data_IF_688423296018
#
_entry.id   IF_688423296018
#
_cell.length_a   1.000
_cell.length_b   1.000
_cell.length_c   1.000
_cell.angle_alpha   90.00
_cell.angle_beta   90.00
_cell.angle_gamma   90.00
#
_symmetry.space_group_name_H-M   'P 1'
#
loop_
_entity.id
_entity.type
_entity.pdbx_description
1 polymer ?
#
# COMPACT_ATOMS: atom_id res chain seq x y z
N UNK A 1 21.77 -12.10 -19.67
CA UNK A 1 23.30 -10.90 -19.88
C UNK A 1 22.30 -9.56 -19.63
N UNK A 2 22.40 -9.44 -17.97
CA UNK A 2 22.81 -9.64 -17.26
C UNK A 2 23.15 -8.64 -16.24
N UNK A 3 22.80 -8.21 -15.62
CA UNK A 3 23.02 -7.11 -14.15
C UNK A 3 24.08 -6.16 -14.88
N UNK A 4 24.76 -5.41 -15.40
CA UNK A 4 24.96 -4.56 -16.12
C UNK A 4 23.85 -3.28 -16.48
N UNK A 5 23.55 -4.02 -17.29
CA UNK A 5 22.18 -2.80 -17.91
C UNK A 5 21.42 -2.02 -16.59
N UNK A 6 21.30 -2.53 -15.54
CA UNK A 6 20.54 -1.91 -14.66
C UNK A 6 21.50 -1.30 -13.81
N UNK A 7 22.60 -1.98 -13.37
CA UNK A 7 23.58 -0.46 -12.87
C UNK A 7 23.64 0.48 -13.56
N UNK A 8 23.48 0.25 -14.61
CA UNK A 8 23.82 1.15 -15.68
C UNK A 8 22.98 2.49 -15.65
N UNK A 9 21.68 2.16 -15.48
CA UNK A 9 19.84 2.89 -15.94
C UNK A 9 19.96 3.45 -14.55
N UNK A 10 20.44 2.77 -13.17
CA UNK A 10 20.55 3.89 -12.26
C UNK A 10 21.85 4.91 -12.01
N UNK A 11 22.72 4.56 -12.66
CA UNK A 11 23.77 5.44 -12.81
C UNK A 11 23.68 6.64 -13.78
N UNK A 12 22.56 6.49 -14.64
CA UNK A 12 22.47 7.52 -16.32
C UNK A 12 21.20 8.26 -15.24
N UNK A 13 20.06 8.01 -14.22
CA UNK A 13 19.24 9.08 -13.33
C UNK A 13 20.44 10.09 -12.51
N UNK A 14 21.23 9.59 -11.80
CA UNK A 14 22.27 9.82 -11.08
C UNK A 14 22.81 11.50 -11.73
N UNK A 15 23.23 11.29 -13.39
CA UNK A 15 23.90 12.37 -13.53
C UNK A 15 22.74 13.47 -14.28
N UNK A 16 21.31 13.48 -14.59
CA UNK A 16 20.13 14.10 -14.82
C UNK A 16 19.96 14.93 -14.21
N UNK A 17 20.01 14.78 -12.40
CA UNK A 17 19.55 15.03 -11.56
C UNK A 17 20.52 16.56 -10.56
N UNK A 18 21.49 15.95 -10.94
CA UNK A 18 22.97 16.67 -10.26
C UNK A 18 23.69 17.87 -10.61
N UNK A 19 23.00 18.66 -11.40
CA UNK A 19 22.90 19.96 -11.62
C UNK A 19 22.80 20.99 -10.85
N UNK A 20 23.44 20.77 -9.75
CA UNK A 20 23.56 21.54 -8.17
C UNK A 20 25.07 21.61 -7.72
N UNK A 21 26.29 22.37 -8.22
CA UNK A 21 27.14 23.25 -7.34
C UNK A 21 28.35 21.71 -7.65
N UNK A 22 29.45 22.09 -7.24
CA UNK A 22 30.83 21.52 -8.21
C UNK A 22 31.73 20.49 -7.43
N UNK A 23 31.53 19.14 -8.78
CA UNK A 23 33.09 18.05 -8.42
C UNK A 23 33.18 18.17 -10.20
N UNK A 24 34.16 18.78 -10.44
CA UNK A 24 33.44 19.02 -11.80
C UNK A 24 34.10 17.84 -13.07
N UNK A 25 35.82 17.60 -12.76
CA UNK A 25 36.37 17.06 -13.75
C UNK A 25 36.61 15.60 -14.02
N UNK A 26 36.32 15.07 -12.64
CA UNK A 26 36.45 12.95 -12.87
C UNK A 26 35.37 12.80 -13.48
N UNK A 27 34.15 13.71 -13.07
CA UNK A 27 32.54 13.30 -13.05
C UNK A 27 32.39 13.05 -14.68
N UNK A 28 32.75 14.46 -15.45
CA UNK A 28 32.15 15.01 -17.02
C UNK A 28 32.87 13.90 -17.82
N UNK A 29 34.24 13.10 -17.47
CA UNK A 29 34.78 12.54 -17.93
C UNK A 29 34.25 10.73 -18.29
N UNK A 30 33.71 10.92 -17.16
CA UNK A 30 33.07 9.46 -17.27
C UNK A 30 31.70 9.43 -17.90
N UNK A 31 30.67 10.83 -18.05
CA UNK A 31 29.97 10.94 -18.01
C UNK A 31 29.81 10.57 -20.09
N UNK A 32 31.03 11.24 -20.55
CA UNK A 32 31.23 11.28 -21.93
C UNK A 32 31.63 9.64 -22.60
N UNK A 33 32.20 8.83 -21.84
CA UNK A 33 32.49 7.52 -22.00
C UNK A 33 31.23 6.69 -22.30
N UNK A 34 30.76 6.88 -21.12
CA UNK A 34 29.09 6.60 -20.91
C UNK A 34 27.88 6.83 -21.88
N UNK A 35 27.97 8.03 -22.36
CA UNK A 35 27.05 8.11 -23.27
C UNK A 35 27.66 7.33 -24.57
N UNK A 36 28.60 7.57 -25.40
CA UNK A 36 28.77 6.95 -26.83
C UNK A 36 28.83 4.93 -26.49
N UNK A 37 28.44 4.39 -25.43
CA UNK A 37 27.98 2.86 -25.00
C UNK A 37 26.84 2.70 -25.18
N UNK A 38 26.09 3.75 -24.55
CA UNK A 38 24.54 3.62 -23.95
C UNK A 38 23.60 3.28 -25.60
N UNK A 39 24.10 4.22 -26.77
CA UNK A 39 23.58 4.43 -28.21
C UNK A 39 23.88 2.74 -28.70
N UNK A 40 24.44 1.85 -28.68
CA UNK A 40 24.72 0.89 -28.92
C UNK A 40 24.03 -0.32 -28.97
N UNK A 41 23.30 -0.32 -27.72
CA UNK A 41 22.66 -1.93 -26.93
C UNK A 41 20.93 -1.87 -27.60
N UNK A 42 20.70 -2.73 -27.48
CA UNK A 42 19.31 -3.36 -27.69
C UNK A 42 18.49 -3.62 -26.91
N UNK A 43 17.24 -3.37 -27.17
CA UNK A 43 15.82 -3.31 -26.28
C UNK A 43 15.10 -4.53 -25.88
N UNK A 44 14.94 -4.87 -24.53
CA UNK A 44 14.01 -5.53 -23.99
C UNK A 44 14.22 -7.09 -23.41
N UNK A 45 14.57 -7.83 -22.32
CA UNK A 45 14.89 -9.06 -21.46
C UNK A 45 14.26 -8.72 -20.17
N UNK A 46 13.31 -10.00 -19.69
CA UNK A 46 12.60 -10.28 -18.08
C UNK A 46 14.00 -10.34 -17.03
N UNK A 47 13.34 -9.76 -15.95
CA UNK A 47 14.76 -10.19 -14.61
C UNK A 47 14.89 -11.15 -13.71
N UNK A 48 15.50 -11.58 -13.29
CA UNK A 48 15.78 -12.71 -12.33
C UNK A 48 15.26 -11.88 -11.18
N UNK A 49 14.84 -12.63 -9.98
CA UNK A 49 14.89 -12.46 -8.51
C UNK A 49 16.16 -11.51 -8.25
N UNK A 50 17.43 -12.13 -8.53
CA UNK A 50 18.78 -11.61 -8.39
C UNK A 50 19.04 -10.37 -8.55
N UNK A 51 17.93 -9.97 -9.73
CA UNK A 51 18.48 -8.50 -10.66
C UNK A 51 17.64 -8.04 -9.84
N UNK A 52 16.74 -7.94 -9.37
CA UNK A 52 15.47 -7.35 -9.13
C UNK A 52 15.85 -6.92 -7.84
N UNK A 53 16.02 -8.18 -6.99
CA UNK A 53 16.64 -7.35 -5.77
C UNK A 53 17.60 -6.14 -5.20
N UNK A 54 18.76 -6.63 -6.33
CA UNK A 54 20.17 -5.93 -6.78
C UNK A 54 20.06 -4.66 -6.85
N UNK A 55 18.76 -4.47 -7.71
CA UNK A 55 18.65 -2.97 -8.03
C UNK A 55 18.10 -1.93 -6.99
N UNK A 56 16.94 -3.21 -6.63
CA UNK A 56 16.17 -2.70 -5.90
C UNK A 56 17.14 -2.09 -4.28
N UNK A 57 18.01 -2.82 -4.16
CA UNK A 57 19.08 -2.02 -2.85
C UNK A 57 19.50 -1.00 -3.32
N UNK A 58 20.33 -1.28 -4.74
CA UNK A 58 21.29 0.00 -5.28
C UNK A 58 20.58 1.49 -5.41
N UNK A 59 19.16 1.44 -5.74
CA UNK A 59 18.47 2.17 -5.64
C UNK A 59 17.88 2.89 -4.80
N UNK A 60 17.77 1.70 -3.14
CA UNK A 60 17.13 2.54 -2.12
C UNK A 60 18.51 3.16 -0.92
N UNK A 61 19.80 2.27 -1.59
CA UNK A 61 21.20 2.67 -0.61
C UNK A 61 20.92 4.73 -1.21
N UNK A 62 21.48 4.03 -2.41
CA UNK A 62 21.35 5.87 -3.24
C UNK A 62 20.23 6.89 -2.81
N UNK A 63 19.07 6.54 -2.83
CA UNK A 63 18.00 7.29 -2.34
C UNK A 63 18.33 7.49 -0.30
N UNK A 64 18.59 7.08 0.25
CA UNK A 64 19.21 7.46 1.33
C UNK A 64 20.56 7.76 1.31
N UNK A 65 21.20 7.52 0.50
CA UNK A 65 22.66 8.50 0.89
C UNK A 65 22.14 10.19 0.79
N UNK A 66 21.54 10.08 -0.93
CA UNK A 66 21.66 11.60 -0.98
C UNK A 66 20.49 12.04 -0.43
N UNK A 67 19.69 11.33 0.73
CA UNK A 67 18.58 12.02 1.86
C UNK A 67 19.47 12.06 3.10
N UNK A 68 20.69 11.62 3.54
CA UNK A 68 21.49 11.70 4.78
C UNK A 68 22.35 13.32 4.23
N UNK A 69 22.73 13.43 2.79
CA UNK A 69 23.63 14.89 2.16
C UNK A 69 22.79 16.02 2.14
N UNK A 70 21.31 15.93 2.46
CA UNK A 70 20.51 16.95 2.65
C UNK A 70 19.59 17.27 1.48
N UNK A 71 18.91 16.01 0.68
CA UNK A 71 18.27 16.08 -0.23
C UNK A 71 16.39 16.18 0.78
N UNK A 72 15.97 17.10 -0.43
CA UNK A 72 14.86 18.12 0.45
C UNK A 72 13.30 16.70 0.21
N UNK A 73 12.27 16.98 0.61
CA UNK A 73 11.14 15.88 0.62
C UNK A 73 10.92 16.36 -0.61
N UNK A 74 11.15 17.88 -1.19
CA UNK A 74 10.08 17.70 -2.58
C UNK A 74 11.15 17.08 -3.84
N UNK A 75 13.08 16.97 -3.19
CA UNK A 75 13.55 16.30 -4.50
C UNK A 75 13.79 14.85 -4.02
N UNK A 76 12.60 14.20 -3.19
CA UNK A 76 13.21 12.97 -2.34
C UNK A 76 11.53 12.56 -3.06
N UNK A 77 10.53 13.13 -3.89
CA UNK A 77 9.33 12.96 -4.33
C UNK A 77 9.57 12.98 -6.24
N UNK A 78 10.71 14.10 -6.21
CA UNK A 78 10.51 13.77 -7.77
C UNK A 78 11.49 12.80 -8.10
N UNK A 79 12.59 12.23 -7.36
CA UNK A 79 13.49 11.34 -7.61
C UNK A 79 12.65 10.13 -7.55
N UNK A 80 11.85 9.77 -6.50
CA UNK A 80 11.55 8.69 -6.36
C UNK A 80 10.29 8.47 -7.66
N UNK A 81 9.58 9.41 -8.08
CA UNK A 81 8.93 9.14 -8.80
C UNK A 81 9.39 8.84 -10.08
N UNK A 82 10.38 9.83 -10.46
CA UNK A 82 11.05 9.40 -11.96
C UNK A 82 11.74 7.82 -11.59
N UNK A 83 11.83 7.45 -10.69
CA UNK A 83 12.82 6.17 -10.65
C UNK A 83 11.07 5.07 -10.47
N UNK A 84 10.13 5.69 -10.00
CA UNK A 84 8.94 4.77 -10.29
C UNK A 84 8.20 4.53 -11.64
N UNK A 85 8.18 5.51 -12.61
CA UNK A 85 7.51 5.52 -13.96
C UNK A 85 8.74 5.57 -14.79
N UNK A 86 10.03 5.47 -14.93
CA UNK A 86 11.56 5.11 -15.92
C UNK A 86 11.36 3.27 -15.19
N UNK A 87 11.29 2.90 -14.49
CA UNK A 87 11.09 1.46 -14.41
C UNK A 87 9.82 0.51 -14.88
N UNK A 88 8.97 1.20 -15.09
CA UNK A 88 7.64 0.99 -15.19
C UNK A 88 7.32 0.12 -14.26
N UNK A 89 7.68 0.65 -12.81
CA UNK A 89 6.40 0.05 -11.99
C UNK A 89 5.40 -0.14 -12.00
N UNK A 90 4.55 1.80 -11.97
CA UNK A 90 3.37 2.06 -12.04
C UNK A 90 3.08 3.49 -13.04
N UNK A 91 1.63 3.77 -13.53
CA UNK A 91 1.72 4.70 -14.64
C UNK A 91 2.12 6.01 -13.62
N UNK A 92 2.56 7.25 -13.78
CA UNK A 92 2.88 8.50 -13.31
C UNK A 92 1.85 9.07 -12.02
N UNK A 93 0.71 8.67 -12.32
CA UNK A 93 -0.37 9.65 -11.64
C UNK A 93 -0.35 8.47 -10.48
N UNK A 94 -0.51 6.86 -10.52
CA UNK A 94 -0.31 6.43 -9.03
C UNK A 94 1.15 6.19 -8.76
N UNK A 95 2.22 6.71 -8.98
CA UNK A 95 3.76 6.61 -8.80
C UNK A 95 3.69 7.99 -7.40
N UNK A 96 3.11 9.44 -7.76
CA UNK A 96 3.29 10.60 -7.50
C UNK A 96 1.41 10.01 -6.07
N UNK A 97 0.36 9.53 -6.27
CA UNK A 97 -0.53 9.18 -5.40
C UNK A 97 0.12 8.58 -4.22
N UNK A 98 1.05 7.43 -4.00
CA UNK A 98 1.69 6.50 -3.20
C UNK A 98 2.68 7.67 -2.92
N UNK A 99 3.95 8.22 -3.46
CA UNK A 99 4.86 9.19 -3.15
C UNK A 99 4.77 10.08 -2.16
N UNK A 100 3.76 10.55 -2.87
CA UNK A 100 3.56 12.31 -2.14
C UNK A 100 2.61 12.44 -1.17
N UNK A 101 1.94 11.21 -0.33
CA UNK A 101 1.26 11.65 0.64
C UNK A 101 2.28 10.83 1.45
N UNK A 102 3.17 9.77 1.31
CA UNK A 102 4.24 9.01 1.96
C UNK A 102 5.16 9.81 2.39
N UNK A 103 5.81 11.05 1.92
CA UNK A 103 7.18 11.43 1.40
C UNK A 103 7.78 12.00 3.38
N UNK A 104 6.90 12.23 3.90
CA UNK A 104 7.01 12.48 5.11
C UNK A 104 7.43 11.59 6.66
N UNK A 105 6.91 10.48 6.25
CA UNK A 105 7.08 9.13 6.60
C UNK A 105 8.14 8.46 5.92
N UNK A 106 8.63 8.35 5.12
CA UNK A 106 9.67 7.71 4.71
C UNK A 106 10.83 8.71 5.23
N UNK A 107 10.90 10.06 4.78
CA UNK A 107 12.02 11.09 4.93
C UNK A 107 12.49 11.03 6.44
N UNK A 108 11.79 10.52 7.57
CA UNK A 108 11.25 10.13 9.03
C UNK A 108 12.20 9.17 8.97
N UNK A 109 11.82 8.10 8.33
CA UNK A 109 12.39 6.88 8.64
C UNK A 109 13.70 6.75 8.34
N UNK A 110 13.78 7.14 7.35
CA UNK A 110 15.87 8.01 6.63
C UNK A 110 16.75 8.67 7.48
N UNK A 111 15.75 9.61 8.33
CA UNK A 111 16.76 10.85 8.98
C UNK A 111 16.83 9.72 10.53
N UNK A 112 15.78 9.05 10.99
CA UNK A 112 15.62 8.97 12.04
C UNK A 112 16.26 7.28 12.23
N UNK A 113 16.40 6.68 11.47
CA UNK A 113 16.72 4.89 11.61
C UNK A 113 18.40 5.13 11.29
N UNK A 114 19.15 4.44 12.31
CA UNK A 114 20.38 4.51 12.60
C UNK A 114 21.55 3.50 11.18
N UNK A 115 20.25 2.68 11.30
CA UNK A 115 20.61 1.17 10.65
C UNK A 115 19.94 0.96 9.53
N UNK A 116 18.92 2.30 8.92
CA UNK A 116 18.70 2.35 7.54
C UNK A 116 19.41 1.20 6.42
N UNK A 117 18.62 0.70 5.82
CA UNK A 117 19.92 0.35 4.34
C UNK A 117 18.99 -0.19 2.94
N UNK A 118 19.17 -0.22 1.46
CA UNK A 118 18.41 -0.52 0.96
C UNK A 118 18.22 -2.69 0.95
N UNK A 119 19.13 -2.84 1.54
CA UNK A 119 19.17 -4.43 2.00
C UNK A 119 17.71 -4.26 2.99
N UNK A 120 17.58 -3.90 3.72
CA UNK A 120 16.41 -3.54 5.21
C UNK A 120 15.04 -3.00 4.22
N UNK A 121 15.56 -2.18 3.70
CA UNK A 121 14.05 -1.64 2.77
C UNK A 121 13.45 -3.05 1.70
N UNK A 122 14.02 -2.98 1.05
CA UNK A 122 13.79 -3.71 -0.05
C UNK A 122 13.69 -5.30 0.57
N UNK A 123 14.30 -5.87 1.83
CA UNK A 123 13.29 -6.84 2.35
C UNK A 123 12.00 -7.05 2.92
N UNK A 124 11.93 -5.65 3.38
CA UNK A 124 10.69 -5.18 3.69
C UNK A 124 9.46 -4.99 2.54
N UNK A 125 9.83 -4.59 1.23
CA UNK A 125 9.15 -4.33 0.31
C UNK A 125 9.10 -5.23 -0.85
N UNK A 126 9.39 -6.57 -0.69
CA UNK A 126 9.92 -7.29 -1.99
C UNK A 126 10.37 -8.50 -0.90
N UNK A 127 8.91 -8.97 0.23
CA UNK A 127 9.29 -10.20 0.41
C UNK A 127 9.21 -11.47 -0.19
N UNK A 128 8.21 -11.52 -0.61
CA UNK A 128 8.20 -12.82 -1.47
C UNK A 128 9.34 -13.33 -2.45
N UNK A 129 10.31 -12.04 -2.52
CA UNK A 129 11.44 -12.32 -3.37
C UNK A 129 13.02 -12.75 -2.63
N UNK A 130 12.81 -12.81 -1.20
CA UNK A 130 13.64 -13.23 -0.35
C UNK A 130 14.76 -12.14 -0.13
N UNK A 131 14.62 -10.70 -0.56
CA UNK A 131 15.72 -9.70 -0.92
C UNK A 131 16.02 -9.64 0.17
N UNK A 132 15.94 -9.63 1.65
CA UNK A 132 16.80 -9.63 2.93
C UNK A 132 16.30 -11.26 3.48
N UNK A 133 17.90 -11.58 3.79
CA UNK A 133 18.35 -13.02 4.85
C UNK A 133 18.54 -12.76 6.30
N UNK A 134 18.18 -11.81 6.76
CA UNK A 134 18.42 -11.38 8.10
C UNK A 134 16.87 -11.29 8.87
N UNK A 135 16.69 -12.21 9.85
CA UNK A 135 15.66 -12.25 11.04
C UNK A 135 15.78 -11.21 12.28
N UNK A 136 14.90 -10.70 12.02
CA UNK A 136 15.14 -9.95 13.64
C UNK A 136 14.28 -10.41 14.58
N UNK A 137 15.66 -11.56 14.99
CA UNK A 137 15.17 -12.02 16.58
C UNK A 137 14.77 -11.21 17.47
N UNK A 138 13.18 -11.11 18.12
CA UNK A 138 13.49 -10.78 19.51
C UNK A 138 12.57 -11.75 20.41
N UNK A 139 12.75 -11.37 21.77
CA UNK A 139 12.10 -11.99 22.74
C UNK A 139 10.90 -11.00 23.33
N UNK A 140 10.69 -11.45 24.23
CA UNK A 140 9.43 -10.87 25.25
C UNK A 140 9.49 -11.55 26.28
N UNK A 141 10.00 -11.30 27.60
CA UNK A 141 10.28 -11.97 29.00
C UNK A 141 9.08 -12.45 29.62
N UNK A 142 8.55 -13.59 29.08
CA UNK A 142 6.56 -13.86 30.24
C UNK A 142 7.51 -13.98 31.54
N UNK A 143 6.86 -13.53 32.34
CA UNK A 143 6.48 -13.56 33.66
C UNK A 143 6.44 -14.64 34.07
N UNK A 144 6.87 -15.72 35.09
CA UNK A 144 7.17 -16.80 35.69
C UNK A 144 5.34 -16.84 36.28
N UNK A 145 4.43 -17.77 35.54
CA UNK A 145 3.44 -17.78 35.98
C UNK A 145 2.96 -19.39 35.91
N UNK A 146 2.24 -20.23 36.69
CA UNK A 146 1.30 -21.16 36.65
C UNK A 146 0.05 -21.17 35.64
N UNK A 147 0.38 -21.85 34.60
CA UNK A 147 -1.37 -22.11 34.29
C UNK A 147 -2.11 -22.57 35.15
N UNK A 148 -3.53 -22.18 34.77
CA UNK A 148 -4.51 -22.73 36.14
C UNK A 148 -5.24 -23.56 35.01
N UNK A 149 -5.38 -24.44 36.12
CA UNK A 149 -6.23 -25.48 34.77
C UNK A 149 -7.68 -24.86 34.14
N UNK A 150 -7.87 -25.10 32.92
CA UNK A 150 -9.37 -24.35 32.31
C UNK A 150 -10.18 -25.02 32.91
N UNK A 151 -10.96 -24.61 33.40
CA UNK A 151 -12.42 -25.07 33.57
C UNK A 151 -13.43 -25.34 32.48
N UNK A 152 -13.55 -26.47 32.64
CA UNK A 152 -14.32 -27.50 31.43
C UNK A 152 -15.85 -26.76 31.67
N UNK A 153 -16.16 -26.72 30.20
CA UNK A 153 -17.84 -25.50 29.61
C UNK A 153 -18.58 -26.29 31.11
N UNK A 154 -18.89 -25.41 31.80
CA UNK A 154 -20.64 -25.40 32.37
C UNK A 154 -21.51 -24.99 31.69
N UNK A 155 -22.35 -25.64 30.76
CA UNK A 155 -23.31 -25.56 30.12
C UNK A 155 -23.12 -25.78 28.56
N UNK A 156 -24.67 -26.11 27.82
CA UNK A 156 -24.74 -26.32 26.26
C UNK A 156 -24.95 -25.38 25.61
N UNK A 157 -25.09 -24.00 25.62
CA UNK A 157 -25.36 -22.76 25.17
C UNK A 157 -24.19 -22.29 24.47
N UNK A 158 -23.72 -22.40 23.24
CA UNK A 158 -22.79 -21.74 22.87
C UNK A 158 -23.06 -20.55 22.20
N UNK A 159 -22.11 -19.37 22.47
CA UNK A 159 -22.36 -17.91 21.93
C UNK A 159 -21.93 -18.30 20.14
N UNK A 160 -22.92 -17.44 19.42
CA UNK A 160 -22.90 -16.62 18.33
C UNK A 160 -22.28 -15.85 18.07
N UNK A 161 -21.00 -15.53 17.50
CA UNK A 161 -20.32 -14.45 17.32
C UNK A 161 -20.22 -14.16 15.53
N UNK A 162 -20.69 -13.10 15.17
CA UNK A 162 -20.18 -12.71 14.25
C UNK A 162 -19.22 -12.07 13.90
N UNK A 163 -18.39 -12.57 12.34
CA UNK A 163 -17.10 -12.14 12.34
C UNK A 163 -16.91 -11.40 11.11
N UNK A 164 -16.34 -10.30 10.72
CA UNK A 164 -16.66 -9.28 9.84
C UNK A 164 -15.12 -8.81 9.50
N UNK A 165 -14.86 -9.27 8.39
CA UNK A 165 -13.10 -8.65 8.18
C UNK A 165 -13.10 -8.14 6.72
N UNK A 166 -11.91 -7.33 6.02
CA UNK A 166 -11.63 -7.27 4.75
C UNK A 166 -12.72 -6.79 3.98
N UNK A 167 -13.72 -5.61 4.23
CA UNK A 167 -15.07 -5.24 3.41
C UNK A 167 -14.15 -4.26 2.36
N UNK A 168 -13.50 -3.94 2.59
CA UNK A 168 -12.57 -2.98 1.18
C UNK A 168 -14.09 -2.50 0.50
N UNK A 169 -14.62 -1.45 0.85
CA UNK A 169 -15.90 -0.33 1.01
C UNK A 169 -14.54 0.79 -0.32
N UNK A 170 -15.44 0.14 -1.88
CA UNK A 170 -15.28 1.35 -2.50
C UNK A 170 -16.24 2.02 -3.15
N UNK A 171 -16.27 3.07 -2.31
CA UNK A 171 -17.23 4.48 -2.96
C UNK A 171 -17.34 4.26 -4.61
N UNK A 172 -16.31 4.07 -5.49
CA UNK A 172 -15.93 4.60 -6.99
C UNK A 172 -16.38 3.45 -7.69
N UNK A 173 -16.40 2.00 -7.00
CA UNK A 173 -17.17 1.18 -8.05
C UNK A 173 -18.19 1.55 -8.69
N UNK A 174 -17.91 1.26 -9.96
CA UNK A 174 -19.03 1.63 -11.01
C UNK A 174 -19.01 0.47 -11.66
N UNK A 175 -20.43 -0.26 -11.88
CA UNK A 175 -20.86 -1.55 -12.81
C UNK A 175 -20.80 -0.93 -14.15
N UNK A 176 -20.25 -1.85 -14.97
CA UNK A 176 -19.75 -1.76 -16.76
C UNK A 176 -18.63 -1.14 -17.09
N UNK A 177 -18.01 -0.70 -16.02
CA UNK A 177 -16.12 -0.01 -16.12
C UNK A 177 -15.23 -1.48 -16.41
N UNK A 178 -14.37 -1.32 -17.29
CA UNK A 178 -13.18 -2.40 -17.83
C UNK A 178 -12.77 -3.21 -16.89
N UNK A 179 -12.40 -4.43 -16.77
CA UNK A 179 -11.93 -5.14 -15.75
C UNK A 179 -10.33 -5.29 -16.60
N UNK A 180 -10.16 -4.59 -17.74
CA UNK A 180 -8.50 -4.53 -18.00
C UNK A 180 -7.88 -3.29 -17.35
N UNK A 181 -7.26 -2.25 -16.93
CA UNK A 181 -7.54 -1.34 -16.87
C UNK A 181 -6.04 -0.94 -16.67
N UNK A 182 -5.17 -2.16 -16.21
CA UNK A 182 -3.87 -1.65 -16.48
C UNK A 182 -3.36 -0.90 -15.26
N UNK A 183 -4.11 -0.68 -13.90
CA UNK A 183 -3.94 -0.62 -12.68
C UNK A 183 -4.04 -1.56 -11.83
N UNK A 184 -3.69 -1.32 -10.92
CA UNK A 184 -3.78 -2.34 -9.36
C UNK A 184 -4.98 -2.44 -9.01
N UNK A 185 -6.26 -1.62 -9.20
CA UNK A 185 -7.58 -1.74 -8.85
C UNK A 185 -8.60 -1.19 -10.23
N UNK A 186 -9.48 -2.15 -10.39
CA UNK A 186 -10.12 -1.73 -11.74
C UNK A 186 -11.49 -1.97 -11.13
N UNK A 187 -12.51 -1.56 -12.03
CA UNK A 187 -14.16 -1.26 -11.70
C UNK A 187 -14.67 0.36 -11.11
N UNK A 188 -13.52 1.35 -11.73
CA UNK A 188 -13.43 2.82 -10.68
C UNK A 188 -13.81 3.36 -12.23
N UNK A 189 -14.69 4.63 -11.57
CA UNK A 189 -15.70 5.44 -12.47
C UNK A 189 -14.17 6.51 -13.10
N UNK A 190 -13.86 6.32 -13.03
CA UNK A 190 -12.62 7.52 -14.02
C UNK A 190 -11.44 6.47 -14.57
N UNK A 191 -11.91 5.34 -15.06
CA UNK A 191 -11.55 4.29 -16.21
C UNK A 191 -12.70 4.32 -17.12
N UNK A 192 -12.09 3.30 -18.24
CA UNK A 192 -12.47 3.09 -19.24
C UNK A 192 -13.77 2.23 -19.12
N UNK A 193 -15.26 2.10 -20.19
CA UNK A 193 -15.81 1.64 -20.50
C UNK A 193 -15.84 0.17 -20.85
N UNK A 194 -16.40 -0.92 -20.18
CA UNK A 194 -16.35 -2.28 -20.58
C UNK A 194 -16.87 -2.17 -22.32
N UNK A 195 -15.87 -2.57 -23.10
CA UNK A 195 -16.52 -3.19 -24.55
C UNK A 195 -17.31 -3.88 -24.88
N UNK A 196 -17.48 -5.30 -24.10
CA UNK A 196 -17.67 -6.69 -24.51
C UNK A 196 -18.46 -6.88 -23.28
N UNK A 197 -18.80 -8.33 -23.11
CA UNK A 197 -19.40 -9.32 -22.16
C UNK A 197 -18.41 -10.15 -21.80
N UNK A 198 -18.02 -9.94 -20.54
CA UNK A 198 -16.52 -10.47 -20.10
C UNK A 198 -15.48 -9.49 -19.83
N UNK A 199 -15.32 -8.38 -20.25
CA UNK A 199 -14.60 -7.07 -19.68
C UNK A 199 -15.46 -6.44 -18.99
N UNK A 200 -17.00 -6.29 -18.49
CA UNK A 200 -17.34 -5.42 -18.04
C UNK A 200 -17.67 -5.31 -16.69
N UNK A 201 -17.21 -4.91 -15.49
CA UNK A 201 -17.41 -5.37 -13.96
C UNK A 201 -19.10 -5.41 -13.56
N UNK A 202 -19.70 -6.52 -12.95
CA UNK A 202 -20.55 -6.60 -12.58
C UNK A 202 -21.27 -5.71 -11.62
N UNK A 203 -22.90 -6.20 -11.63
CA UNK A 203 -23.53 -4.92 -10.34
C UNK A 203 -22.74 -5.34 -9.08
N UNK A 204 -22.52 -6.62 -8.72
CA UNK A 204 -22.51 -7.07 -7.41
C UNK A 204 -21.01 -6.95 -7.23
N UNK A 205 -20.27 -7.53 -7.47
CA UNK A 205 -19.30 -7.65 -7.81
C UNK A 205 -18.10 -8.14 -8.99
N UNK A 206 -16.71 -7.98 -9.20
CA UNK A 206 -16.27 -9.16 -10.10
C UNK A 206 -14.75 -9.43 -9.74
N UNK A 207 -14.62 -10.83 -10.57
CA UNK A 207 -13.47 -11.77 -9.97
C UNK A 207 -11.89 -11.59 -10.71
N UNK A 208 -11.93 -10.08 -10.22
CA UNK A 208 -10.44 -9.45 -10.77
C UNK A 208 -9.78 -8.42 -9.48
N UNK A 209 -8.90 -8.01 -9.56
CA UNK A 209 -8.33 -7.05 -8.72
C UNK A 209 -9.19 -5.53 -8.81
N UNK A 210 -10.47 -5.56 -7.76
CA UNK A 210 -11.21 -4.58 -7.49
C UNK A 210 -11.88 -5.44 -6.37
N UNK A 211 -13.05 -4.04 -6.01
CA UNK A 211 -12.84 -4.14 -4.30
C UNK A 211 -14.62 -3.90 -4.05
N UNK A 212 -15.27 -3.70 -2.96
CA UNK A 212 -16.72 -4.16 -2.75
C UNK A 212 -17.49 -2.39 -2.88
N UNK A 213 -18.61 -2.86 -3.71
CA UNK A 213 -19.31 -1.83 -4.28
C UNK A 213 -20.57 -1.85 -3.11
N UNK A 214 -20.69 -0.57 -2.91
CA UNK A 214 -21.81 -0.58 -1.90
C UNK A 214 -22.93 -1.07 -1.74
N UNK A 215 -23.63 -1.73 -2.85
CA UNK A 215 -25.07 -2.84 -3.37
C UNK A 215 -24.54 -3.98 -2.34
N UNK A 216 -23.40 -4.30 -2.57
CA UNK A 216 -22.83 -5.79 -1.85
C UNK A 216 -22.82 -5.43 -0.62
N UNK A 217 -21.76 -4.84 -0.10
CA UNK A 217 -21.83 -4.72 1.03
C UNK A 217 -23.27 -4.30 2.38
N UNK A 218 -24.35 -3.59 1.64
CA UNK A 218 -25.68 -3.04 2.20
C UNK A 218 -26.02 -4.59 1.99
N UNK A 219 -26.46 -5.61 1.11
CA UNK A 219 -26.65 -6.71 1.28
C UNK A 219 -26.14 -7.52 1.83
N UNK A 220 -24.93 -8.00 2.41
CA UNK A 220 -24.29 -8.42 2.99
C UNK A 220 -24.94 -8.23 4.53
N UNK A 221 -25.03 -6.90 4.76
CA UNK A 221 -25.56 -6.07 5.91
C UNK A 221 -26.57 -6.40 6.13
N UNK A 222 -27.45 -6.92 5.28
CA UNK A 222 -29.13 -6.94 5.45
C UNK A 222 -28.86 -8.21 5.74
N UNK A 223 -28.78 -9.46 5.43
CA UNK A 223 -28.38 -10.79 5.14
C UNK A 223 -27.91 -11.27 6.72
N UNK A 224 -26.86 -10.49 6.83
CA UNK A 224 -26.12 -10.55 8.72
C UNK A 224 -27.37 -10.26 9.62
N UNK A 225 -28.36 -9.73 9.39
CA UNK A 225 -29.39 -9.03 10.11
C UNK A 225 -30.51 -9.92 10.59
N UNK A 226 -30.30 -11.12 9.73
CA UNK A 226 -31.48 -12.26 9.63
C UNK A 226 -31.01 -12.76 10.84
N UNK A 227 -29.80 -13.09 11.06
CA UNK A 227 -29.23 -14.01 12.58
C UNK A 227 -29.04 -13.71 13.48
N UNK A 228 -29.07 -14.02 14.72
CA UNK A 228 -29.15 -13.61 15.60
C UNK A 228 -27.51 -13.72 16.57
N UNK A 229 -27.06 -12.77 17.01
CA UNK A 229 -25.71 -12.68 17.69
C UNK A 229 -25.56 -12.41 18.70
N UNK A 230 -24.69 -12.59 19.94
CA UNK A 230 -23.31 -12.50 20.81
C UNK A 230 -23.06 -10.80 20.54
N UNK A 231 -22.20 -11.36 20.45
CA UNK A 231 -20.62 -10.74 19.65
C UNK A 231 -20.73 -10.54 18.36
N UNK A 232 -19.94 -9.49 17.92
CA UNK A 232 -19.60 -8.53 16.61
C UNK A 232 -17.71 -9.09 16.68
N UNK A 233 -17.20 -9.35 15.95
CA UNK A 233 -15.71 -9.03 15.71
C UNK A 233 -15.62 -8.60 14.85
N UNK A 234 -15.03 -7.03 14.33
CA UNK A 234 -14.49 -6.53 13.19
C UNK A 234 -13.35 -6.15 13.07
N UNK A 235 -12.50 -6.86 12.26
CA UNK A 235 -11.07 -7.06 12.82
C UNK A 235 -10.81 -5.81 11.55
N UNK A 236 -11.02 -5.12 10.35
CA UNK A 236 -10.34 -4.02 9.86
C UNK A 236 -10.65 -4.09 8.52
N UNK A 237 -9.75 -3.77 7.74
CA UNK A 237 -9.41 -3.26 6.45
C UNK A 237 -10.86 -3.13 5.58
N UNK A 238 -11.30 -1.83 6.17
CA UNK A 238 -12.18 -1.02 5.27
C UNK A 238 -12.21 -0.27 4.22
N UNK A 239 -10.85 0.38 4.08
CA UNK A 239 -10.42 1.20 2.96
C UNK A 239 -10.27 0.00 1.57
N UNK A 240 -11.02 0.39 0.42
CA UNK A 240 -10.15 0.37 -0.70
C UNK A 240 -8.92 -0.17 -0.77
N UNK A 241 -8.15 -0.40 -1.75
CA UNK A 241 -7.00 -0.97 -2.61
C UNK A 241 -6.47 0.60 -3.32
N UNK A 242 -7.64 1.28 -3.84
CA UNK A 242 -6.88 2.63 -4.04
C UNK A 242 -5.82 3.32 -3.84
N UNK A 243 -4.98 2.63 -2.85
CA UNK A 243 -4.09 3.68 -1.88
C UNK A 243 -3.64 4.77 -2.76
N UNK A 244 -3.60 4.95 -4.11
CA UNK A 244 -2.85 6.19 -4.59
C UNK A 244 -3.63 7.27 -4.34
N UNK A 245 -4.90 7.32 -4.29
CA UNK A 245 -5.90 8.28 -3.93
C UNK A 245 -6.80 8.48 -2.89
N UNK A 246 -5.60 7.89 -1.41
CA UNK A 246 -6.59 8.18 0.30
C UNK A 246 -5.93 9.03 0.65
N UNK A 247 -7.28 9.33 1.68
CA UNK A 247 -6.80 10.99 2.45
C UNK A 247 -7.15 10.10 3.56
N UNK A 248 -7.07 11.07 4.84
CA UNK A 248 -7.57 10.77 5.81
C UNK A 248 -9.30 10.98 6.42
N UNK A 249 -9.53 12.04 5.48
CA UNK A 249 -10.80 12.69 5.46
C UNK A 249 -12.12 11.41 4.40
N UNK A 250 -11.12 10.84 3.34
CA UNK A 250 -11.93 10.21 2.82
C UNK A 250 -12.22 8.60 3.28
N UNK A 251 -10.70 8.42 4.19
CA UNK A 251 -10.72 6.73 4.49
C UNK A 251 -11.63 7.13 6.13
N UNK A 252 -11.85 8.38 6.60
CA UNK A 252 -12.73 8.45 7.48
C UNK A 252 -14.53 8.39 7.27
N UNK A 253 -14.18 8.99 6.12
CA UNK A 253 -15.88 8.87 5.69
C UNK A 253 -16.47 7.53 5.24
N UNK A 254 -14.97 6.57 4.50
CA UNK A 254 -16.02 5.26 4.17
C UNK A 254 -15.54 4.46 5.56
N UNK A 255 -15.09 4.22 6.82
CA UNK A 255 -15.51 4.05 8.16
C UNK A 255 -16.45 4.55 8.68
N UNK A 256 -16.71 5.70 8.74
CA UNK A 256 -18.08 6.01 8.89
C UNK A 256 -19.31 5.26 8.42
N UNK A 257 -19.47 5.52 7.17
CA UNK A 257 -20.31 4.34 6.17
C UNK A 257 -20.61 3.11 6.50
N UNK A 258 -19.46 2.31 6.69
CA UNK A 258 -19.65 1.06 6.99
C UNK A 258 -20.22 0.92 8.36
N UNK A 259 -19.71 1.49 9.30
CA UNK A 259 -20.06 1.85 10.38
C UNK A 259 -21.72 2.05 10.93
N UNK A 260 -22.12 3.36 10.04
CA UNK A 260 -23.76 3.11 9.80
C UNK A 260 -24.54 1.77 9.53
N UNK A 261 -24.08 1.12 8.29
CA UNK A 261 -24.09 -0.14 7.54
C UNK A 261 -24.42 -0.97 8.78
N UNK A 262 -23.62 -1.11 9.54
CA UNK A 262 -23.21 -2.14 10.56
C UNK A 262 -24.47 -1.60 11.78
N UNK A 263 -24.97 -0.75 11.97
CA UNK A 263 -25.46 -0.13 12.97
C UNK A 263 -27.17 -0.31 12.78
N UNK A 264 -27.40 -0.38 11.51
CA UNK A 264 -28.53 -0.66 10.66
C UNK A 264 -28.92 -1.80 10.68
N UNK A 265 -28.34 -2.52 10.89
CA UNK A 265 -28.30 -4.56 10.77
C UNK A 265 -28.49 -4.84 12.41
N UNK A 266 -27.95 -4.52 13.63
CA UNK A 266 -28.08 -4.96 14.65
C UNK A 266 -29.38 -4.54 15.65
N UNK A 267 -30.11 -5.29 15.78
CA UNK A 267 -30.85 -5.29 16.84
C UNK A 267 -30.65 -5.18 18.11
N UNK A 268 -29.32 -5.52 18.32
CA UNK A 268 -28.56 -5.50 19.84
C UNK A 268 -27.84 -3.90 20.02
N UNK A 269 -28.08 -3.65 20.48
CA UNK A 269 -27.49 -1.59 20.50
C UNK A 269 -26.98 -1.93 21.62
N UNK A 270 -25.79 -3.05 22.01
CA UNK A 270 -25.03 -3.49 23.12
C UNK A 270 -23.46 -3.75 23.39
N UNK A 271 -23.18 -3.62 22.24
CA UNK A 271 -21.38 -4.08 22.23
C UNK A 271 -20.61 -3.17 21.45
N UNK A 272 -21.39 -2.72 19.88
CA UNK A 272 -20.78 -1.95 18.82
C UNK A 272 -20.54 -0.43 19.03
N UNK A 273 -21.25 -0.14 21.21
CA UNK A 273 -21.24 0.75 20.94
C UNK A 273 -20.56 1.77 21.86
N UNK A 274 -19.97 1.50 22.30
CA UNK A 274 -18.93 1.90 23.72
C UNK A 274 -17.42 2.24 23.23
N UNK A 275 -17.30 1.96 22.16
CA UNK A 275 -16.07 2.77 21.37
C UNK A 275 -16.28 3.69 20.62
N UNK A 276 -17.52 3.67 19.60
CA UNK A 276 -17.31 4.40 18.62
C UNK A 276 -18.22 5.63 18.94
N UNK A 277 -19.17 5.27 19.48
CA UNK A 277 -19.89 7.07 19.57
C UNK A 277 -19.61 7.96 20.48
N UNK A 278 -18.16 7.73 21.27
CA UNK A 278 -17.29 8.67 22.06
C UNK A 278 -16.45 9.05 20.82
N UNK A 279 -16.34 8.37 19.59
CA UNK A 279 -14.99 9.21 18.58
C UNK A 279 -15.74 9.98 17.83
N UNK A 280 -17.24 9.78 17.20
CA UNK A 280 -17.61 10.41 16.16
C UNK A 280 -17.35 12.04 16.11
N UNK A 281 -17.97 12.27 17.79
CA UNK A 281 -17.49 13.83 18.10
C UNK A 281 -16.51 14.92 17.83
N UNK A 282 -15.57 13.74 18.33
CA UNK A 282 -13.82 13.77 18.50
C UNK A 282 -13.40 13.90 16.71
N UNK A 283 -14.23 13.05 15.80
CA UNK A 283 -13.74 13.06 14.56
C UNK A 283 -14.68 14.32 13.87
N UNK A 284 -15.42 14.71 14.26
CA UNK A 284 -16.26 15.50 13.64
C UNK A 284 -15.63 17.02 14.34
N UNK A 285 -14.93 17.21 15.24
CA UNK A 285 -14.41 18.62 15.65
C UNK A 285 -12.83 18.16 15.00
N UNK A 286 -12.69 17.44 14.34
CA UNK A 286 -11.09 17.00 13.40
C UNK A 286 -11.37 17.88 12.50
N UNK A 287 -12.49 17.47 11.33
CA UNK A 287 -12.82 17.80 10.03
C UNK A 287 -13.37 19.68 10.23
N UNK A 288 -13.19 19.93 11.33
CA UNK A 288 -13.48 21.49 11.05
C UNK A 288 -12.44 22.42 11.18
N UNK A 289 -10.99 22.07 11.90
CA UNK A 289 -9.72 22.96 11.64
C UNK A 289 -9.38 22.75 10.11
#
# INVERSE_FOLDING_TARGET
MGSKLLVYLLFCAFVCVSKSKPLGDELQSVSQTLHTYLDSLPKGISIDDFATCTSCKIVADLLIAERKLGMTNEQLVKEADFVCTLLKIESATICEGIIRPNVDVFAYMIDNTKDISGKRICGLILPEKDCDSEHYDWSIDVPEGNTVDKPKAIGTNPYNVLHISDIHYDPRYTPGKTTQCGAPLCCQDDQDDGSEEGTSCGYWAEYISADTPIQTVEEAFKQMATHEFDFVYYTGDTIRHRVWSTSTENNTKEIITITICSRNTSKSQSLLLWEITNLIPSILGLLKE
#
